data_IF_222806995058
#
_entry.id   IF_222806995058
#
_cell.length_a   1.000
_cell.length_b   1.000
_cell.length_c   1.000
_cell.angle_alpha   90.00
_cell.angle_beta   90.00
_cell.angle_gamma   90.00
#
_symmetry.space_group_name_H-M   'P 1'
#
loop_
_entity.id
_entity.type
_entity.pdbx_description
1 polymer ?
#
# COMPACT_ATOMS: atom_id res chain seq x y z
N UNK A 1 3.89 11.89 6.23
CA UNK A 1 3.24 12.12 4.97
C UNK A 1 1.86 11.16 5.13
N UNK A 2 1.00 11.62 4.34
CA UNK A 2 -0.12 10.46 4.62
C UNK A 2 -0.35 9.60 2.93
N UNK A 3 -0.51 8.37 3.50
CA UNK A 3 -0.99 7.37 2.41
C UNK A 3 -2.32 6.69 2.51
N UNK A 4 -2.50 5.83 1.46
CA UNK A 4 -3.65 5.07 1.54
C UNK A 4 -3.21 3.93 0.70
N UNK A 5 -3.67 2.36 1.43
CA UNK A 5 -3.35 1.43 0.91
C UNK A 5 -4.40 0.80 -0.32
N UNK A 6 -3.49 0.42 -1.37
CA UNK A 6 -4.55 -0.11 -2.44
C UNK A 6 -4.68 -1.60 -2.18
N UNK A 7 -4.58 -2.10 -1.28
CA UNK A 7 -4.36 -3.74 -1.91
C UNK A 7 -4.81 -3.78 0.13
N UNK A 8 -5.94 -5.04 0.11
CA UNK A 8 -5.67 -5.57 1.56
C UNK A 8 -4.46 -6.38 1.73
N UNK A 9 -3.66 -5.97 2.65
CA UNK A 9 -2.71 -6.99 3.30
C UNK A 9 -3.00 -7.65 4.34
N UNK A 10 -3.83 -7.28 5.25
CA UNK A 10 -4.19 -8.13 6.36
C UNK A 10 -5.59 -7.89 6.97
N UNK A 11 -7.04 -8.60 6.65
CA UNK A 11 -8.08 -8.18 6.71
C UNK A 11 -8.78 -8.11 8.44
N UNK A 12 -7.75 -8.71 8.73
CA UNK A 12 -8.24 -9.02 10.57
C UNK A 12 -7.38 -7.96 11.46
N UNK A 13 -6.49 -7.43 11.12
CA UNK A 13 -5.48 -6.64 11.24
C UNK A 13 -6.59 -4.79 10.83
N UNK A 14 -7.54 -4.92 10.04
CA UNK A 14 -7.89 -3.89 9.54
C UNK A 14 -6.95 -2.58 8.48
N UNK A 15 -5.89 -3.86 7.77
CA UNK A 15 -5.01 -3.52 6.80
C UNK A 15 -5.36 -3.62 5.46
N UNK A 16 -6.98 -3.11 5.29
CA UNK A 16 -7.35 -3.22 3.72
C UNK A 16 -7.65 -1.94 3.13
N UNK A 17 -7.95 -1.91 1.40
CA UNK A 17 -7.83 -1.23 0.56
C UNK A 17 -8.48 0.19 1.31
N UNK A 18 -8.13 1.53 1.54
CA UNK A 18 -8.84 2.39 1.48
C UNK A 18 -8.37 3.51 3.07
N UNK A 19 -7.41 2.07 3.61
CA UNK A 19 -6.80 2.52 5.08
C UNK A 19 -6.01 3.39 5.02
N UNK A 20 -6.10 4.52 5.50
CA UNK A 20 -5.15 5.92 5.98
C UNK A 20 -4.66 5.39 6.94
N UNK A 21 -3.05 6.07 6.19
CA UNK A 21 -1.67 5.59 6.66
C UNK A 21 -1.06 6.89 6.95
N UNK A 22 0.15 7.33 7.83
CA UNK A 22 0.91 8.09 8.02
C UNK A 22 2.41 7.46 8.49
N UNK A 23 3.08 7.93 7.01
CA UNK A 23 4.22 6.97 7.32
C UNK A 23 5.15 7.54 8.33
N UNK A 24 5.93 7.42 9.38
CA UNK A 24 6.61 7.04 10.44
C UNK A 24 8.21 7.58 10.20
N UNK A 25 8.44 5.91 9.69
CA UNK A 25 9.76 5.90 9.23
C UNK A 25 9.79 5.49 7.66
N UNK A 26 10.60 5.32 6.97
CA UNK A 26 10.75 4.29 5.89
C UNK A 26 12.50 4.10 5.36
N UNK A 27 12.18 2.72 5.29
CA UNK A 27 14.25 2.37 4.74
C UNK A 27 13.66 1.67 3.14
N UNK A 28 14.25 1.55 2.82
CA UNK A 28 14.62 0.53 1.26
C UNK A 28 13.24 -0.15 1.02
N UNK A 29 12.96 -0.85 1.57
CA UNK A 29 12.13 -1.46 1.25
C UNK A 29 11.41 -1.95 2.61
N UNK A 30 11.07 -1.24 3.48
CA UNK A 30 9.70 -1.22 4.52
C UNK A 30 9.49 0.30 5.04
N UNK A 31 8.11 0.04 5.23
CA UNK A 31 7.88 1.38 5.49
C UNK A 31 7.23 1.26 7.16
N UNK A 32 7.16 2.12 7.89
CA UNK A 32 6.43 2.15 9.24
C UNK A 32 5.45 3.00 9.45
N UNK A 33 3.95 2.26 9.05
CA UNK A 33 3.20 3.22 9.15
C UNK A 33 2.36 3.28 10.61
N UNK A 34 1.73 4.37 10.91
CA UNK A 34 1.27 4.87 11.97
C UNK A 34 -0.22 5.05 11.46
N UNK A 35 -1.45 4.72 11.90
CA UNK A 35 -3.29 5.06 11.46
C UNK A 35 -3.19 6.32 11.45
N UNK A 36 -4.14 7.07 10.57
CA UNK A 36 -3.96 8.10 10.82
C UNK A 36 -4.70 8.57 11.93
N UNK A 37 -6.14 7.67 12.50
CA UNK A 37 -6.76 8.19 13.57
C UNK A 37 -6.79 7.39 15.00
N UNK A 38 -6.15 6.73 14.87
CA UNK A 38 -5.65 5.82 16.22
C UNK A 38 -3.96 6.42 16.72
N UNK A 39 -3.63 6.21 17.83
CA UNK A 39 -2.98 7.24 18.45
C UNK A 39 -1.73 5.74 18.58
N UNK A 40 -2.26 4.34 18.12
CA UNK A 40 -1.43 3.17 19.01
C UNK A 40 -0.89 3.01 17.38
N UNK A 41 0.49 3.09 17.27
CA UNK A 41 0.88 2.91 16.08
C UNK A 41 0.95 1.55 15.69
N UNK A 42 0.87 0.95 14.40
CA UNK A 42 1.34 -0.39 13.97
C UNK A 42 2.34 -0.79 13.79
N UNK A 43 2.50 -1.96 14.86
CA UNK A 43 3.84 -2.74 15.27
C UNK A 43 4.44 -3.64 13.83
N UNK A 44 3.51 -3.76 12.84
CA UNK A 44 3.39 -4.57 11.44
C UNK A 44 4.34 -3.23 10.56
N UNK A 45 5.02 -3.47 10.52
CA UNK A 45 5.69 -3.10 9.16
C UNK A 45 5.36 -3.49 7.89
N UNK A 46 4.71 -2.46 6.78
CA UNK A 46 4.44 -2.91 5.24
C UNK A 46 6.10 -3.10 4.55
N UNK A 47 6.18 -4.61 4.00
CA UNK A 47 7.09 -4.94 2.96
C UNK A 47 6.87 -4.24 1.73
N UNK A 48 7.80 -3.81 0.68
CA UNK A 48 7.92 -3.74 -0.82
C UNK A 48 7.30 -5.38 -1.18
N UNK A 49 5.92 -5.39 -1.32
CA UNK A 49 5.89 -7.10 -2.28
C UNK A 49 6.52 -6.94 -3.50
N UNK A 50 7.07 -8.23 -4.04
CA UNK A 50 7.26 -8.46 -5.61
C UNK A 50 5.99 -8.20 -6.38
N UNK A 51 4.60 -8.56 -6.20
CA UNK A 51 4.17 -8.82 -7.71
C UNK A 51 3.03 -7.62 -8.04
N UNK A 52 2.82 -6.95 -8.93
CA UNK A 52 2.09 -6.90 -9.48
C UNK A 52 2.28 -7.18 -10.71
N UNK A 53 1.51 -8.72 -11.37
CA UNK A 53 1.33 -8.98 -12.68
C UNK A 53 0.36 -8.74 -13.72
N UNK A 54 1.66 -7.00 -14.34
CA UNK A 54 0.01 -7.28 -15.08
C UNK A 54 0.19 -8.29 -16.02
N UNK A 55 -0.60 -9.29 -16.31
CA UNK A 55 -0.46 -10.36 -17.52
C UNK A 55 -1.30 -10.05 -18.58
N UNK A 56 -1.01 -9.24 -19.00
CA UNK A 56 -1.65 -9.08 -20.76
C UNK A 56 -1.41 -10.36 -21.58
N UNK A 57 -2.47 -11.09 -21.37
CA UNK A 57 -2.10 -12.44 -22.41
C UNK A 57 -1.33 -12.12 -23.92
N UNK A 58 -1.37 -11.11 -24.15
CA UNK A 58 -0.92 -11.03 -25.58
C UNK A 58 0.93 -10.73 -25.47
N UNK A 59 1.39 -10.93 -24.55
CA UNK A 59 2.96 -10.43 -24.68
C UNK A 59 3.64 -11.90 -23.97
N UNK A 60 4.93 -12.16 -24.58
CA UNK A 60 5.21 -13.80 -24.15
C UNK A 60 5.84 -13.55 -22.69
N UNK A 61 5.62 -12.86 -22.11
CA UNK A 61 6.74 -12.78 -20.98
C UNK A 61 5.82 -11.86 -19.66
N UNK A 62 6.37 -12.28 -18.41
CA UNK A 62 5.29 -11.87 -17.03
C UNK A 62 6.06 -10.29 -17.04
N UNK A 63 5.48 -9.30 -16.71
CA UNK A 63 6.28 -7.89 -16.03
C UNK A 63 6.35 -8.29 -14.11
N UNK A 64 6.82 -7.95 -13.53
CA UNK A 64 6.97 -8.07 -12.28
C UNK A 64 7.31 -6.44 -12.12
N UNK A 65 6.73 -5.69 -11.17
CA UNK A 65 6.50 -4.53 -10.28
C UNK A 65 7.06 -5.08 -8.98
N UNK A 66 8.05 -4.63 -8.55
CA UNK A 66 8.11 -4.85 -7.01
C UNK A 66 8.00 -3.20 -6.54
N UNK A 67 6.43 -3.11 -6.13
CA UNK A 67 6.01 -1.91 -5.53
C UNK A 67 5.23 -1.56 -4.13
N UNK A 68 5.31 -0.63 -3.36
CA UNK A 68 4.62 -1.01 -2.25
C UNK A 68 3.08 -0.64 -2.68
N UNK A 69 1.96 -1.60 -2.01
CA UNK A 69 0.53 -1.07 -2.82
C UNK A 69 0.22 0.07 -1.43
N UNK A 70 0.64 1.00 -2.07
CA UNK A 70 0.59 2.48 -1.48
C UNK A 70 0.05 3.68 -2.45
N UNK A 71 -0.46 4.61 -2.01
CA UNK A 71 -0.78 6.04 -2.94
C UNK A 71 -0.87 7.43 -1.80
N UNK A 72 -0.05 8.18 -2.31
CA UNK A 72 -0.28 9.28 -1.18
C UNK A 72 -1.38 10.01 -1.02
N UNK A 73 -1.98 10.33 0.23
CA UNK A 73 -3.50 10.73 0.29
C UNK A 73 -3.25 12.18 0.60
N UNK A 74 -3.66 13.14 -0.57
CA UNK A 74 -3.82 14.64 -0.28
C UNK A 74 -5.06 15.37 -0.80
N UNK A 75 -5.40 14.52 -2.32
CA UNK A 75 -6.30 14.56 -2.83
C UNK A 75 -6.20 13.80 -3.56
N UNK A 76 -7.75 12.79 -3.53
CA UNK A 76 -8.11 11.17 -4.57
C UNK A 76 -8.83 11.62 -5.28
N UNK A 77 -8.63 11.58 -7.21
CA UNK A 77 -9.42 11.69 -8.01
C UNK A 77 -10.80 10.89 -7.56
N UNK A 78 -11.93 11.60 -7.90
CA UNK A 78 -13.45 10.57 -7.39
C UNK A 78 -13.66 9.44 -8.70
N UNK A 79 -13.03 9.62 -9.28
CA UNK A 79 -13.52 9.01 -10.25
C UNK A 79 -13.30 6.84 -9.61
N UNK A 80 -14.42 6.38 -9.13
CA UNK A 80 -15.25 5.07 -8.93
C UNK A 80 -15.79 4.42 -10.20
N UNK A 81 -14.71 4.20 -11.28
CA UNK A 81 -14.73 4.09 -12.71
C UNK A 81 -14.94 5.16 -13.71
#
# INVERSE_FOLDING_TARGET
MSIMLLKNIDHWVGLCNGTRLVIIKSEKHVIEPKEYDREKFWTENIYSKDDLTLSNYRIPFKFQYKQFFIIIFYAMTINKN
#
